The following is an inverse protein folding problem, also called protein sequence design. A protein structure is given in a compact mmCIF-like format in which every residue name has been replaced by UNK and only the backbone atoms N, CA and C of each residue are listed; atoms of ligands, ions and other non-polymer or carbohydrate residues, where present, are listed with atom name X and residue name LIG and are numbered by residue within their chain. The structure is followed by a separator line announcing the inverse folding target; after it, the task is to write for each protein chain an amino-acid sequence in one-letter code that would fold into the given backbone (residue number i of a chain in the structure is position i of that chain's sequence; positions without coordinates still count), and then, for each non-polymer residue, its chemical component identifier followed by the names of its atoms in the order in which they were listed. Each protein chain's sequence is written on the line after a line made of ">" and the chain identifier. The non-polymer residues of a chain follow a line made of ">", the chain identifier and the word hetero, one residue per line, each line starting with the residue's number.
data_IF_599615052576
#
_entry.id   IF_599615052576
#
_cell.length_a   1.000
_cell.length_b   1.000
_cell.length_c   1.000
_cell.angle_alpha   90.00
_cell.angle_beta   90.00
_cell.angle_gamma   90.00
#
_symmetry.space_group_name_H-M   'P 1'
#
loop_
_entity.id
_entity.type
_entity.pdbx_description
1 polymer ?
#
# COMPACT_ATOMS: atom_id res chain seq x y z
N UNK A 1 -10.38 -5.14 -17.67
CA UNK A 1 -9.90 -6.04 -17.52
C UNK A 1 -9.09 -6.48 -18.39
N UNK A 2 -9.90 -6.47 -19.88
CA UNK A 2 -9.24 -6.59 -20.93
C UNK A 2 -7.72 -6.22 -21.43
N UNK A 3 -7.27 -5.10 -20.67
CA UNK A 3 -5.98 -4.57 -20.91
C UNK A 3 -5.00 -4.79 -20.00
N UNK A 4 -5.63 -5.61 -18.86
CA UNK A 4 -4.65 -5.98 -17.94
C UNK A 4 -3.23 -6.59 -18.33
N UNK A 5 -3.93 -8.04 -18.81
CA UNK A 5 -2.51 -8.59 -19.81
C UNK A 5 -1.73 -7.63 -20.86
N UNK A 6 -2.37 -6.54 -21.42
CA UNK A 6 -1.82 -6.22 -22.23
C UNK A 6 -0.50 -4.97 -21.39
N UNK A 7 -1.21 -4.46 -20.27
CA UNK A 7 -0.99 -3.96 -19.58
C UNK A 7 0.67 -4.25 -18.98
N UNK A 8 0.49 -5.88 -18.62
CA UNK A 8 1.73 -6.88 -17.98
C UNK A 8 2.41 -6.86 -19.29
N UNK A 9 2.45 -6.75 -20.69
CA UNK A 9 3.22 -7.24 -21.69
C UNK A 9 3.85 -6.11 -22.43
N UNK A 10 3.01 -5.10 -22.36
CA UNK A 10 4.10 -3.58 -22.16
C UNK A 10 5.11 -3.56 -20.94
N UNK A 11 5.35 -4.22 -20.20
CA UNK A 11 5.98 -3.93 -19.15
C UNK A 11 5.46 -2.68 -18.45
N UNK A 12 4.28 -2.17 -18.18
CA UNK A 12 3.59 -0.89 -17.19
C UNK A 12 3.48 -0.92 -15.62
N UNK A 13 4.18 -0.32 -15.49
CA UNK A 13 3.65 -0.68 -13.67
C UNK A 13 2.74 0.44 -13.18
N UNK A 14 1.68 -0.06 -12.45
CA UNK A 14 0.44 0.95 -11.69
C UNK A 14 1.50 1.45 -10.48
N UNK A 15 1.16 2.65 -10.41
CA UNK A 15 1.05 3.74 -9.18
C UNK A 15 -0.86 3.79 -9.23
N UNK A 16 -0.84 3.62 -7.46
CA UNK A 16 -1.95 3.59 -7.20
C UNK A 16 -2.32 3.92 -5.66
N UNK A 17 -3.20 4.33 -5.25
CA UNK A 17 -3.14 5.16 -4.02
C UNK A 17 -4.41 4.68 -2.88
N UNK A 18 -4.23 3.58 -2.38
CA UNK A 18 -5.13 3.07 -1.61
C UNK A 18 -6.12 3.76 -0.74
N UNK A 19 -5.39 5.08 -0.18
CA UNK A 19 -6.06 5.82 0.38
C UNK A 19 -7.20 6.16 0.29
N UNK A 20 -7.03 7.06 -1.29
CA UNK A 20 -7.98 7.32 -1.96
C UNK A 20 -9.32 6.35 -2.58
N UNK A 21 -8.89 5.04 -2.43
CA UNK A 21 -9.68 4.14 -2.66
C UNK A 21 -11.07 4.57 -1.62
N UNK A 22 -10.93 4.18 -0.13
CA UNK A 22 -11.70 4.02 1.05
C UNK A 22 -12.46 6.06 1.13
N UNK A 23 -11.74 6.67 0.14
CA UNK A 23 -12.59 8.16 0.23
C UNK A 23 -13.77 8.00 -0.86
N UNK A 24 -13.18 7.40 -1.50
CA UNK A 24 -14.36 7.22 -2.65
C UNK A 24 -15.09 6.16 -3.18
N UNK A 25 -15.21 5.50 -2.17
CA UNK A 25 -16.22 4.24 -2.33
C UNK A 25 -17.78 4.99 -2.90
N UNK A 26 -17.95 5.81 -1.92
CA UNK A 26 -19.66 6.51 -2.07
C UNK A 26 -19.73 6.91 -3.54
N UNK A 27 -18.55 7.58 -3.81
CA UNK A 27 -18.90 8.50 -5.14
C UNK A 27 -18.58 7.15 -6.28
N UNK A 28 -17.69 6.13 -6.18
CA UNK A 28 -17.58 5.13 -7.05
C UNK A 28 -19.72 4.84 -7.72
N UNK A 29 -19.86 4.49 -6.02
CA UNK A 29 -21.02 3.25 -5.96
C UNK A 29 -22.35 3.89 -6.42
N UNK A 30 -22.04 4.93 -6.44
CA UNK A 30 -23.08 6.54 -7.03
C UNK A 30 -22.81 6.46 -8.82
N UNK A 31 -21.40 6.72 -8.95
CA UNK A 31 -21.37 7.05 -10.13
C UNK A 31 -21.15 6.26 -11.59
N UNK A 32 -20.81 4.63 -11.48
CA UNK A 32 -20.59 3.84 -11.87
C UNK A 32 -21.20 2.61 -11.30
N UNK A 33 -21.51 2.60 -10.31
CA UNK A 33 -22.15 1.36 -9.58
C UNK A 33 -21.42 -0.07 -9.72
N UNK A 34 -22.30 -1.06 -10.48
CA UNK A 34 -21.78 -2.49 -10.36
C UNK A 34 -20.08 -2.73 -11.16
N UNK A 35 -20.29 -0.99 -11.95
CA UNK A 35 -18.19 -1.45 -12.44
C UNK A 35 -17.36 -0.51 -11.88
N UNK A 36 -17.73 -0.18 -10.60
CA UNK A 36 -16.98 0.07 -9.47
C UNK A 36 -15.99 -1.76 -9.10
N UNK A 37 -16.16 -2.50 -9.64
CA UNK A 37 -15.38 -3.08 -9.04
C UNK A 37 -13.77 -3.59 -10.00
N UNK A 38 -14.07 -2.47 -10.87
CA UNK A 38 -12.91 -2.45 -11.92
C UNK A 38 -12.06 -1.67 -11.42
N UNK A 39 -12.67 -0.07 -10.19
CA UNK A 39 -11.52 0.52 -9.89
C UNK A 39 -10.89 0.37 -8.73
N UNK A 40 -9.27 0.68 -8.54
CA UNK A 40 -8.47 0.18 -7.02
C UNK A 40 -8.57 -1.46 -7.24
N UNK A 41 -8.67 -2.61 -8.71
CA UNK A 41 -8.44 -3.17 -9.06
C UNK A 41 -6.94 -4.42 -8.54
N UNK A 42 -6.33 -3.98 -7.64
CA UNK A 42 -5.13 -4.45 -7.10
C UNK A 42 -5.12 -5.95 -7.06
N UNK A 43 -5.89 -6.82 -7.05
CA UNK A 43 -5.33 -8.07 -7.01
C UNK A 43 -5.39 -9.01 -8.36
N UNK A 44 -6.31 -8.06 -9.25
CA UNK A 44 -6.41 -8.85 -10.54
C UNK A 44 -4.93 -8.37 -11.03
N UNK A 45 -4.38 -6.91 -11.02
CA UNK A 45 -3.34 -6.49 -11.51
C UNK A 45 -2.06 -7.28 -10.89
N UNK A 46 -2.03 -7.33 -9.70
CA UNK A 46 -0.88 -8.56 -9.26
C UNK A 46 -1.26 -9.80 -9.98
N UNK A 47 -2.29 -10.26 -10.25
CA UNK A 47 -1.99 -12.00 -10.70
C UNK A 47 -2.20 -11.52 -11.83
N UNK A 48 -2.61 -10.57 -13.01
CA UNK A 48 -1.94 -10.21 -14.13
C UNK A 48 -0.35 -10.28 -14.14
N UNK A 49 0.30 -10.00 -13.31
CA UNK A 49 2.05 -9.94 -13.30
C UNK A 49 2.39 -8.14 -13.40
N UNK A 50 1.61 -7.12 -13.23
CA UNK A 50 1.43 -5.79 -13.29
C UNK A 50 2.34 -5.70 -11.60
N UNK A 51 3.14 -4.76 -12.18
CA UNK A 51 4.02 -4.35 -10.88
C UNK A 51 3.06 -3.34 -10.28
N UNK A 52 2.64 -3.57 -9.25
CA UNK A 52 1.52 -2.37 -8.23
C UNK A 52 2.43 -1.95 -7.32
N UNK A 53 2.65 -0.78 -7.25
CA UNK A 53 3.07 -0.19 -6.35
C UNK A 53 2.32 1.85 -5.78
N UNK A 54 2.36 1.91 -4.45
CA UNK A 54 1.54 2.69 -3.79
C UNK A 54 2.29 4.14 -3.46
N UNK A 55 1.31 5.20 -3.70
CA UNK A 55 1.76 6.63 -3.03
C UNK A 55 0.15 6.78 -2.76
N UNK A 56 0.53 8.07 -1.24
CA UNK A 56 -0.33 8.89 -0.70
C UNK A 56 -1.09 10.01 -1.33
N UNK A 57 -0.67 10.32 -2.45
CA UNK A 57 -1.03 11.39 -3.10
C UNK A 57 -1.01 12.68 -2.51
N UNK A 58 -0.16 12.74 -1.60
CA UNK A 58 -0.13 14.01 -0.69
C UNK A 58 -0.26 15.51 -1.51
N UNK A 59 -0.97 16.76 -1.28
CA UNK A 59 -2.11 16.64 0.20
C UNK A 59 -3.12 16.41 0.13
N UNK A 60 -3.58 15.30 -0.89
CA UNK A 60 -5.25 14.92 -1.02
C UNK A 60 -5.36 14.25 -0.29
N UNK A 61 -4.29 13.50 0.62
CA UNK A 61 -4.48 12.24 1.54
C UNK A 61 -3.50 12.28 2.71
N UNK A 62 -3.36 12.10 3.50
CA UNK A 62 -2.58 11.92 4.85
C UNK A 62 -1.07 10.93 4.16
N UNK A 63 -0.27 11.45 4.53
CA UNK A 63 1.26 10.74 4.15
C UNK A 63 1.37 9.38 4.73
N UNK A 64 0.31 9.31 5.85
CA UNK A 64 1.20 7.53 6.26
C UNK A 64 0.98 6.39 5.35
N UNK A 65 2.24 5.44 5.13
CA UNK A 65 1.59 4.54 4.22
C UNK A 65 0.83 3.30 5.27
N UNK A 66 0.84 3.57 6.25
CA UNK A 66 0.30 2.28 7.49
C UNK A 66 -1.62 2.58 7.05
N UNK A 67 -2.28 4.00 6.84
CA UNK A 67 -3.30 4.26 6.65
C UNK A 67 -3.69 3.43 4.85
N UNK A 68 -2.40 3.52 3.70
CA UNK A 68 -2.54 2.95 2.61
C UNK A 68 -2.53 1.04 2.59
N UNK A 69 -1.67 0.63 3.86
CA UNK A 69 -1.32 -0.64 4.03
C UNK A 69 -2.82 -1.68 4.54
N UNK A 70 -3.54 -0.78 5.33
CA UNK A 70 -4.67 -0.76 5.86
C UNK A 70 -5.67 -0.96 4.85
N UNK A 71 -6.16 -0.12 4.33
CA UNK A 71 -6.74 0.17 2.92
C UNK A 71 -6.94 -0.89 2.12
N UNK A 72 -5.52 -1.19 1.94
CA UNK A 72 -5.36 -2.20 0.50
C UNK A 72 -5.72 -3.71 1.00
N UNK A 73 -5.40 -3.91 2.42
CA UNK A 73 -5.69 -5.11 3.23
C UNK A 73 -6.91 -5.67 3.74
N UNK A 74 -7.92 -4.42 4.23
CA UNK A 74 -8.77 -4.55 4.59
C UNK A 74 -9.83 -4.54 3.78
N UNK A 75 -9.70 -3.20 2.91
CA UNK A 75 -10.69 -2.35 2.00
C UNK A 75 -11.90 -2.04 2.66
N UNK A 76 -11.13 -1.33 3.87
CA UNK A 76 -12.24 -0.96 5.01
C UNK A 76 -11.90 0.30 5.32
N UNK A 77 -12.44 1.49 5.66
CA UNK A 77 -12.74 2.46 6.23
C UNK A 77 -11.86 1.88 7.99
N UNK A 78 -11.44 2.59 8.64
CA UNK A 78 -10.87 2.79 10.13
C UNK A 78 -12.39 2.37 11.11
N UNK A 79 -13.37 2.94 11.09
CA UNK A 79 -14.43 2.30 10.89
C UNK A 79 -15.01 0.82 10.83
N UNK A 80 -14.32 0.29 10.09
CA UNK A 80 -14.98 -1.31 9.49
C UNK A 80 -16.14 -1.06 8.45
N UNK A 81 -16.31 0.18 7.66
CA UNK A 81 -17.32 0.19 6.88
C UNK A 81 -16.22 -0.05 5.44
N UNK A 82 -17.07 -0.69 4.34
CA UNK A 82 -18.46 -1.09 4.48
C UNK A 82 -18.07 -2.46 4.80
N UNK A 83 -18.59 -3.64 5.92
CA UNK A 83 -19.04 -4.87 6.53
C UNK A 83 -18.28 -5.32 5.47
N UNK A 84 -16.99 -6.60 5.70
CA UNK A 84 -16.37 -7.12 5.10
C UNK A 84 -15.59 -6.79 4.02
N UNK A 85 -15.49 -5.36 3.87
CA UNK A 85 -14.81 -4.98 2.72
C UNK A 85 -15.10 -4.64 1.20
N UNK A 86 -15.06 -3.03 0.92
CA UNK A 86 -15.48 -3.30 -0.65
C UNK A 86 -14.78 -4.01 -1.25
N UNK A 87 -15.14 -4.67 -2.23
CA UNK A 87 -15.26 -5.80 -3.35
C UNK A 87 -14.12 -6.09 -2.57
N UNK A 88 -14.07 -6.96 -1.46
CA UNK A 88 -13.32 -7.69 -0.74
C UNK A 88 -12.19 -8.79 -1.57
N UNK A 89 -12.58 -9.24 -2.77
CA UNK A 89 -11.70 -10.02 -3.55
C UNK A 89 -10.50 -9.21 -4.39
N UNK A 90 -10.47 -7.90 -4.47
CA UNK A 90 -9.71 -7.38 -4.69
C UNK A 90 -8.63 -6.70 -3.51
N UNK A 91 -8.55 -7.42 -2.33
CA UNK A 91 -7.83 -7.44 -1.34
C UNK A 91 -6.11 -8.13 -1.56
N UNK A 92 -5.05 -7.56 -0.89
CA UNK A 92 -4.19 -8.01 -1.22
C UNK A 92 -3.34 -8.63 0.13
N UNK A 93 -2.14 -9.19 0.55
CA UNK A 93 -1.12 -9.62 1.70
C UNK A 93 -0.91 -8.39 2.36
N UNK A 94 -0.40 -8.26 3.85
CA UNK A 94 0.01 -7.39 4.14
C UNK A 94 1.65 -7.29 3.90
N UNK A 95 2.64 -8.29 3.45
CA UNK A 95 3.58 -8.65 2.43
C UNK A 95 3.43 -7.53 1.27
N UNK A 96 2.32 -7.97 0.07
CA UNK A 96 1.97 -7.40 -1.04
C UNK A 96 1.92 -5.79 -1.01
N UNK A 97 1.16 -5.60 0.31
CA UNK A 97 0.98 -4.18 0.55
C UNK A 97 2.36 -3.47 1.05
N UNK A 98 2.96 -4.11 2.29
CA UNK A 98 4.22 -3.32 2.78
C UNK A 98 5.47 -3.36 1.21
N UNK A 99 5.28 -4.26 0.36
CA UNK A 99 6.41 -4.84 -0.59
C UNK A 99 6.14 -3.50 -1.81
N UNK A 100 4.56 -2.60 -2.17
CA UNK A 100 3.80 -2.42 -3.05
C UNK A 100 4.61 -0.49 -2.37
N UNK A 101 5.27 -0.37 -1.11
CA UNK A 101 5.72 0.74 -0.15
C UNK A 101 7.40 1.09 -0.49
N UNK A 102 7.74 -0.49 -1.00
CA UNK A 102 9.10 -0.55 -0.28
C UNK A 102 9.91 -1.37 -1.71
N UNK A 103 10.26 -2.25 -1.62
CA UNK A 103 10.77 -2.66 -2.81
C UNK A 103 10.43 -2.67 -4.72
N UNK A 104 9.00 -2.81 -4.33
CA UNK A 104 8.36 -2.69 -5.98
C UNK A 104 8.59 -1.15 -6.59
N UNK A 105 8.49 -0.16 -5.87
CA UNK A 105 8.91 1.19 -6.06
C UNK A 105 10.21 1.08 -6.66
N UNK A 106 11.35 0.94 -5.71
CA UNK A 106 12.68 0.60 -6.06
C UNK A 106 13.20 -0.11 -7.35
N UNK A 107 12.73 -0.79 -7.29
CA UNK A 107 12.53 -1.83 -8.53
C UNK A 107 12.16 -0.66 -9.96
N UNK A 108 11.30 -0.44 -10.04
CA UNK A 108 10.92 0.48 -11.20
C UNK A 108 11.69 1.66 -11.43
N UNK A 109 12.11 2.19 -10.42
CA UNK A 109 12.94 3.33 -10.17
C UNK A 109 14.50 3.15 -10.33
N UNK A 110 14.97 1.68 -10.93
CA UNK A 110 16.39 0.81 -11.16
C UNK A 110 17.11 1.08 -9.57
N UNK A 111 16.24 1.65 -8.32
CA UNK A 111 17.16 1.70 -7.17
C UNK A 111 17.07 0.23 -6.52
N UNK A 112 16.51 -0.85 -6.46
CA UNK A 112 16.61 -1.99 -5.77
C UNK A 112 18.18 -2.31 -5.09
N UNK A 113 18.98 -2.38 -6.17
CA UNK A 113 20.32 -2.84 -5.74
C UNK A 113 20.86 -1.75 -3.96
N UNK A 114 20.37 -0.94 -4.15
CA UNK A 114 20.57 0.39 -2.93
C UNK A 114 19.78 0.84 -2.04
N UNK A 115 18.47 0.89 -2.58
CA UNK A 115 17.00 0.57 -1.29
C UNK A 115 16.07 -0.14 -1.40
N UNK A 116 15.01 -0.21 -1.03
CA UNK A 116 13.87 -1.10 -0.77
C UNK A 116 13.70 -2.47 0.17
N UNK A 117 14.58 -2.95 0.64
CA UNK A 117 14.83 -4.03 1.51
C UNK A 117 15.75 -4.09 2.12
N UNK A 118 15.46 -4.63 3.56
CA UNK A 118 16.92 -5.01 4.69
C UNK A 118 17.73 -6.05 3.96
N UNK A 119 18.76 -5.51 3.43
CA UNK A 119 19.66 -6.58 2.52
C UNK A 119 21.29 -5.61 2.76
N UNK A 120 22.36 -6.62 3.03
CA UNK A 120 23.70 -5.99 3.87
C UNK A 120 23.80 -5.42 2.62
N UNK A 121 24.41 -4.42 2.44
CA UNK A 121 25.80 -3.17 1.52
C UNK A 121 24.31 -2.11 0.76
N UNK A 122 22.75 -2.19 1.19
CA UNK A 122 21.65 -1.34 1.26
C UNK A 122 21.83 -0.64 1.83
N UNK A 123 21.45 0.76 1.43
CA UNK A 123 21.51 2.13 2.44
C UNK A 123 20.17 1.59 3.77
N UNK A 124 20.48 2.19 5.09
CA UNK A 124 19.65 1.55 6.02
C UNK A 124 18.95 2.77 6.30
N UNK A 125 17.91 2.84 5.36
CA UNK A 125 16.80 3.58 5.51
C UNK A 125 15.58 2.93 5.92
N UNK A 126 15.16 2.64 7.27
CA UNK A 126 14.55 1.40 7.73
C UNK A 126 13.63 2.52 9.17
N UNK A 127 12.55 1.83 9.11
CA UNK A 127 11.12 2.89 9.68
C UNK A 127 11.18 1.51 10.75
N UNK A 128 11.15 1.32 12.00
CA UNK A 128 10.96 0.52 13.16
C UNK A 128 9.31 1.14 13.91
N UNK A 129 8.34 0.02 13.67
CA UNK A 129 6.75 0.14 14.17
C UNK A 129 6.59 -0.44 16.05
N UNK A 130 5.83 0.47 16.66
CA UNK A 130 5.82 -0.26 18.04
C UNK A 130 5.19 -1.67 18.07
N UNK A 131 4.95 -2.25 16.64
CA UNK A 131 4.18 -3.12 16.96
C UNK A 131 4.57 -4.42 15.53
N UNK A 132 4.09 -5.60 15.59
CA UNK A 132 4.36 -6.31 14.11
C UNK A 132 2.89 -6.61 13.06
N UNK A 133 2.82 -5.43 12.26
CA UNK A 133 1.76 -5.47 10.98
C UNK A 133 1.32 -6.61 10.46
N UNK A 134 2.18 -7.46 10.54
CA UNK A 134 2.25 -8.88 9.98
C UNK A 134 1.57 -10.00 10.97
N UNK A 135 1.27 -10.12 12.20
CA UNK A 135 0.56 -10.84 13.39
C UNK A 135 -0.33 -9.97 13.76
N UNK A 136 -0.75 -9.01 13.73
CA UNK A 136 -2.23 -8.70 14.46
C UNK A 136 -3.24 -8.15 13.16
N UNK A 137 -4.71 -8.39 14.28
CA UNK A 137 -5.66 -7.83 13.12
C UNK A 137 -5.48 -6.88 12.11
N UNK A 138 -5.49 -7.24 11.00
CA UNK A 138 -5.51 -6.12 9.80
C UNK A 138 -6.27 -4.92 9.96
N UNK A 139 -7.28 -4.70 10.59
CA UNK A 139 -7.98 -3.50 11.39
C UNK A 139 -6.91 -2.73 12.80
N UNK A 140 -6.01 -3.15 13.37
CA UNK A 140 -5.26 -2.72 13.65
C UNK A 140 -4.34 -2.09 13.30
N UNK A 141 -4.10 -2.13 12.12
CA UNK A 141 -2.54 -1.66 11.50
C UNK A 141 -2.76 -0.12 11.03
N UNK A 142 -4.22 0.48 11.30
CA UNK A 142 -4.26 2.25 11.04
C UNK A 142 -3.30 2.57 12.45
N UNK A 143 -3.29 2.10 13.60
CA UNK A 143 -3.25 2.39 15.17
C UNK A 143 -2.26 2.50 15.19
N UNK A 144 -0.88 1.30 14.04
CA UNK A 144 0.35 1.22 14.77
C UNK A 144 1.40 2.46 14.21
N UNK A 145 2.01 2.75 15.52
CA UNK A 145 3.01 4.17 15.30
C UNK A 145 4.53 3.67 15.26
N UNK A 146 4.85 4.69 14.33
CA UNK A 146 6.82 4.89 14.02
C UNK A 146 7.31 4.87 15.17
N UNK A 147 8.15 3.97 15.50
CA UNK A 147 9.00 4.03 16.76
C UNK A 147 10.23 4.60 16.56
N UNK A 148 10.51 4.63 15.28
CA UNK A 148 11.62 5.02 15.28
C UNK A 148 12.07 5.60 13.04
N UNK A 149 12.53 6.52 13.02
CA UNK A 149 12.82 6.48 11.94
C UNK A 149 14.50 6.74 11.14
N UNK A 150 15.10 5.48 10.65
CA UNK A 150 16.72 5.91 10.28
C UNK A 150 16.64 6.37 8.72
N UNK A 151 17.21 7.45 8.56
CA UNK A 151 18.09 7.56 7.33
C UNK A 151 19.51 7.49 7.17
N UNK A 152 19.59 6.68 6.02
CA UNK A 152 21.68 6.77 5.64
C UNK A 152 22.24 6.13 7.14
N UNK A 153 21.40 5.22 7.96
CA UNK A 153 21.78 4.80 9.42
C UNK A 153 21.58 5.69 10.39
N UNK A 154 20.68 6.81 10.45
CA UNK A 154 20.85 7.73 11.05
C UNK A 154 19.61 7.79 11.92
N UNK A 155 19.23 7.97 12.95
CA UNK A 155 17.98 8.49 13.72
C UNK A 155 17.65 9.70 13.06
N UNK A 156 16.44 9.79 12.18
CA UNK A 156 15.99 11.35 11.88
C UNK A 156 14.78 11.36 12.65
N UNK A 157 14.04 10.54 13.06
CA UNK A 157 12.84 10.41 13.86
C UNK A 157 12.64 9.41 15.07
N UNK A 158 12.01 9.73 16.31
CA UNK A 158 12.07 9.05 17.78
C UNK A 158 10.82 9.10 17.99
N UNK A 159 9.98 8.16 18.00
CA UNK A 159 8.23 8.26 18.99
C UNK A 159 8.64 8.30 20.46
N UNK A 160 7.59 9.49 21.06
CA UNK A 160 7.25 9.30 22.46
C UNK A 160 7.48 7.78 22.62
N UNK A 161 8.60 7.71 23.58
CA UNK A 161 8.62 6.23 24.75
C UNK A 161 9.90 5.26 24.01
N UNK A 162 10.21 5.83 22.93
CA UNK A 162 11.28 4.89 22.79
C UNK A 162 12.98 5.63 22.37
#
# INVERSE_FOLDING_TARGET
>A
PEDLERLARLGVAACVQPHNMILDISMIDESVGPKGKWTYAYRDMIDAGIPVFFSSDAPVCDTSPLVGIHAAVTRQRKDGTPEGGWYPGQRISVDEAVRGYTIVPSMIYGRDDVVGSITPGKHADLVILDRDIYSIDPMEIVDTRVALTLFDGRIVYRGDGF
#
